data_IF_740581394776
#
_entry.id   IF_740581394776
#
_cell.length_a   1.000
_cell.length_b   1.000
_cell.length_c   1.000
_cell.angle_alpha   90.00
_cell.angle_beta   90.00
_cell.angle_gamma   90.00
#
_symmetry.space_group_name_H-M   'P 1'
#
loop_
_entity.id
_entity.type
_entity.pdbx_description
1 polymer ?
#
# COMPACT_ATOMS: atom_id res chain seq x y z
N UNK A 1 7.39 -16.87 -0.17
CA UNK A 1 8.00 -16.11 -0.67
C UNK A 1 9.15 -16.13 -1.22
N UNK A 2 10.21 -16.06 -2.71
CA UNK A 2 11.44 -16.21 -2.84
C UNK A 2 12.06 -15.36 -1.77
N UNK A 3 11.61 -14.24 -2.15
CA UNK A 3 12.66 -13.04 -1.20
C UNK A 3 12.89 -13.38 0.68
N UNK A 4 11.93 -14.53 1.07
CA UNK A 4 11.88 -15.06 2.48
C UNK A 4 12.84 -16.03 2.51
N UNK A 5 12.76 -16.67 1.38
CA UNK A 5 14.35 -18.26 1.52
C UNK A 5 15.25 -17.39 1.17
N UNK A 6 15.34 -16.64 0.46
CA UNK A 6 16.64 -15.89 0.26
C UNK A 6 17.08 -14.97 1.53
N UNK A 7 16.65 -14.32 2.56
CA UNK A 7 16.99 -13.69 3.92
C UNK A 7 16.81 -14.76 4.66
N UNK A 8 16.64 -16.15 4.40
CA UNK A 8 16.71 -17.47 5.41
C UNK A 8 18.32 -17.84 5.28
N UNK A 9 18.65 -17.34 3.75
CA UNK A 9 19.99 -18.02 3.43
C UNK A 9 21.33 -16.73 3.31
N UNK A 10 20.60 -15.70 3.66
CA UNK A 10 21.47 -14.40 4.12
C UNK A 10 21.14 -13.65 4.86
N UNK A 11 21.27 -14.19 6.57
CA UNK A 11 21.05 -13.39 7.07
C UNK A 11 22.11 -12.09 7.66
N UNK A 12 23.12 -11.71 6.86
CA UNK A 12 23.94 -10.51 7.35
C UNK A 12 23.23 -9.15 6.68
N UNK A 13 22.17 -9.79 5.91
CA UNK A 13 21.17 -8.08 5.41
C UNK A 13 19.94 -7.63 6.61
N UNK A 14 19.85 -6.69 7.61
CA UNK A 14 19.15 -6.12 8.11
C UNK A 14 17.39 -6.02 7.51
N UNK A 15 17.46 -5.29 5.72
CA UNK A 15 16.69 -5.16 5.12
C UNK A 15 16.65 -5.72 3.77
N UNK A 16 15.64 -5.89 3.12
CA UNK A 16 15.45 -6.57 1.49
C UNK A 16 14.53 -5.76 1.61
N UNK A 17 14.69 -5.47 -0.17
CA UNK A 17 14.07 -4.54 -1.30
C UNK A 17 13.44 -5.90 -2.33
N UNK A 18 12.48 -5.88 -2.30
CA UNK A 18 11.38 -6.77 -3.43
C UNK A 18 10.72 -5.68 -4.48
N UNK A 19 11.54 -6.04 -5.74
CA UNK A 19 10.39 -5.06 -6.82
C UNK A 19 10.23 -5.91 -7.56
N UNK A 20 9.09 -6.31 -8.24
CA UNK A 20 9.03 -6.76 -9.69
C UNK A 20 10.19 -6.17 -10.59
N UNK A 21 10.05 -6.74 -12.13
CA UNK A 21 10.99 -6.75 -13.02
C UNK A 21 10.66 -5.86 -13.96
N UNK A 22 9.08 -5.62 -13.79
CA UNK A 22 8.49 -4.87 -14.95
C UNK A 22 8.47 -3.24 -14.01
N UNK A 23 8.68 -3.07 -13.00
CA UNK A 23 8.89 -1.99 -11.84
C UNK A 23 10.26 -0.98 -12.55
N UNK A 24 9.83 0.86 -13.21
CA UNK A 24 11.25 1.38 -12.95
C UNK A 24 10.61 2.76 -12.59
N UNK A 25 11.81 3.32 -12.31
CA UNK A 25 11.91 4.63 -11.36
C UNK A 25 13.17 5.47 -13.10
N UNK A 26 12.47 6.66 -12.88
CA UNK A 26 12.83 8.30 -13.97
C UNK A 26 13.82 8.83 -12.76
N UNK A 27 13.90 8.29 -11.93
CA UNK A 27 15.30 9.13 -11.19
C UNK A 27 16.36 8.45 -10.63
N UNK A 28 16.95 8.45 -9.59
CA UNK A 28 17.96 7.86 -8.75
C UNK A 28 17.91 6.88 -7.74
N UNK A 29 17.54 5.94 -7.59
CA UNK A 29 17.30 4.29 -6.82
C UNK A 29 17.83 4.99 -5.65
N UNK A 30 19.23 5.45 -5.62
CA UNK A 30 19.75 5.72 -4.45
C UNK A 30 19.13 7.07 -3.48
N UNK A 31 18.53 8.16 -3.99
CA UNK A 31 17.43 8.84 -3.57
C UNK A 31 15.97 8.75 -3.28
N UNK A 32 15.90 7.65 -3.36
CA UNK A 32 14.40 6.87 -3.31
C UNK A 32 14.47 6.22 -2.38
N UNK A 33 15.01 5.31 -2.07
CA UNK A 33 15.14 4.58 -0.98
C UNK A 33 15.77 5.33 0.04
N UNK A 34 16.52 6.41 -0.26
CA UNK A 34 16.95 6.98 1.36
C UNK A 34 15.78 7.82 1.46
N UNK A 35 14.86 8.53 0.72
CA UNK A 35 13.88 9.47 0.92
C UNK A 35 12.62 8.61 2.07
N UNK A 36 12.21 7.43 1.22
CA UNK A 36 11.63 6.56 1.35
C UNK A 36 11.55 6.25 3.30
N UNK A 37 12.69 5.22 3.17
CA UNK A 37 13.54 4.88 4.70
C UNK A 37 13.40 6.59 5.40
N UNK A 38 13.77 7.52 5.04
CA UNK A 38 13.90 8.71 6.44
C UNK A 38 12.62 8.52 6.69
N UNK A 39 11.10 8.85 5.58
CA UNK A 39 9.82 9.51 5.33
C UNK A 39 9.62 7.96 6.73
N UNK A 40 9.24 6.77 6.49
CA UNK A 40 9.31 6.34 6.99
C UNK A 40 9.53 5.71 8.24
N UNK A 41 10.47 6.29 8.72
CA UNK A 41 11.50 6.45 10.01
C UNK A 41 10.93 7.59 10.70
N UNK A 42 10.36 8.80 10.06
CA UNK A 42 9.65 9.72 10.68
C UNK A 42 8.19 9.43 11.28
N UNK A 43 7.86 8.73 11.07
CA UNK A 43 6.10 8.16 10.75
C UNK A 43 6.05 7.43 12.38
N UNK A 44 5.46 8.72 13.19
CA UNK A 44 4.99 7.41 14.96
C UNK A 44 3.83 6.51 14.20
N UNK A 45 4.00 5.50 15.27
CA UNK A 45 3.09 4.62 14.95
C UNK A 45 1.60 4.94 15.57
N UNK A 46 1.12 5.94 15.85
CA UNK A 46 -0.15 6.12 16.66
C UNK A 46 -0.79 6.67 15.38
N UNK A 47 -1.88 6.05 15.26
CA UNK A 47 -2.99 6.13 13.84
C UNK A 47 -1.98 6.03 12.49
N UNK A 48 -0.71 4.95 12.56
CA UNK A 48 -0.12 4.52 11.31
C UNK A 48 -1.28 3.76 10.12
N UNK A 49 -1.79 2.75 11.13
CA UNK A 49 -2.15 2.02 10.27
C UNK A 49 -3.76 2.29 9.17
N UNK A 50 -4.40 3.39 10.31
CA UNK A 50 -5.24 4.16 9.53
C UNK A 50 -5.18 5.42 8.64
N UNK A 51 -3.49 5.69 8.59
CA UNK A 51 -2.88 6.44 7.74
C UNK A 51 -3.00 5.95 6.22
N UNK A 52 -2.10 4.49 6.70
CA UNK A 52 -1.64 4.03 5.82
C UNK A 52 -2.86 3.33 4.95
N UNK A 53 -3.82 3.10 5.49
CA UNK A 53 -5.08 2.71 4.63
C UNK A 53 -5.83 3.51 3.71
N UNK A 54 -4.82 4.66 3.63
CA UNK A 54 -6.06 5.82 2.50
C UNK A 54 -4.58 6.18 1.37
N UNK A 55 -5.36 6.64 0.26
CA UNK A 55 -4.56 7.27 -0.78
C UNK A 55 -4.62 8.88 0.06
N UNK A 56 -3.64 9.57 0.02
CA UNK A 56 -3.10 11.13 0.09
C UNK A 56 -3.30 12.38 -1.06
N UNK A 57 -4.78 12.29 -1.12
CA UNK A 57 -4.87 13.69 -2.41
C UNK A 57 -4.53 15.12 -1.95
N UNK A 58 -3.36 16.00 -2.20
CA UNK A 58 -3.22 16.89 -1.48
C UNK A 58 -4.15 18.28 -1.96
N UNK A 59 -4.90 18.10 -2.90
CA UNK A 59 -5.81 19.31 -2.92
C UNK A 59 -6.83 19.04 -1.95
N UNK A 60 -7.40 17.89 -2.08
CA UNK A 60 -8.59 17.34 -1.11
C UNK A 60 -8.36 17.50 0.61
N UNK A 61 -7.14 17.16 0.97
CA UNK A 61 -6.67 16.71 1.98
C UNK A 61 -5.93 17.85 2.70
N UNK A 62 -5.60 18.63 1.92
CA UNK A 62 -4.50 20.13 2.10
C UNK A 62 -2.85 19.12 2.72
N UNK A 63 -2.37 19.62 3.88
CA UNK A 63 -1.09 18.99 3.81
C UNK A 63 -1.17 17.82 4.68
N UNK A 64 0.15 17.70 4.91
CA UNK A 64 0.37 15.95 5.54
C UNK A 64 -0.34 16.35 7.36
N UNK A 65 -0.08 17.10 7.93
CA UNK A 65 -0.28 17.49 9.19
C UNK A 65 -2.13 17.53 9.31
N UNK A 66 -2.45 18.55 8.10
CA UNK A 66 -4.24 18.67 8.03
C UNK A 66 -4.52 17.04 7.44
N UNK A 67 -3.97 16.39 6.89
CA UNK A 67 -4.23 14.61 6.39
C UNK A 67 -4.36 13.96 7.73
N UNK A 68 -3.40 13.95 8.34
CA UNK A 68 -3.38 13.14 9.85
C UNK A 68 -4.12 13.71 10.39
N UNK A 69 -4.66 14.96 10.85
CA UNK A 69 -5.67 15.43 11.57
C UNK A 69 -6.92 15.23 10.88
N UNK A 70 -7.61 14.86 10.03
CA UNK A 70 -8.60 14.00 9.57
C UNK A 70 -8.88 12.79 9.71
N UNK A 71 -7.87 12.14 9.59
CA UNK A 71 -7.57 10.10 9.77
C UNK A 71 -7.74 10.52 11.14
N UNK A 72 -7.51 11.17 12.23
CA UNK A 72 -7.69 10.91 13.55
C UNK A 72 -9.47 11.14 13.42
N UNK A 73 -10.19 12.22 13.45
CA UNK A 73 -11.26 12.47 13.48
C UNK A 73 -11.88 11.29 12.85
N UNK A 74 -11.65 11.06 11.58
CA UNK A 74 -12.59 10.19 11.28
C UNK A 74 -12.31 8.55 12.10
N UNK A 75 -11.64 8.41 12.34
CA UNK A 75 -11.28 7.36 12.92
C UNK A 75 -12.03 6.95 14.15
N UNK A 76 -11.80 8.44 14.98
CA UNK A 76 -12.50 8.18 16.59
C UNK A 76 -13.97 8.55 16.35
N UNK A 77 -14.64 9.57 15.45
CA UNK A 77 -15.68 9.50 14.83
C UNK A 77 -16.71 8.66 14.05
N UNK A 78 -16.01 8.29 12.85
CA UNK A 78 -16.81 8.14 11.73
C UNK A 78 -16.87 8.74 11.30
N UNK A 79 -17.51 8.69 9.82
CA UNK A 79 -17.72 9.55 8.59
C UNK A 79 -18.92 8.94 8.31
N UNK A 80 -20.03 10.38 7.85
CA UNK A 80 -21.08 10.35 7.05
C UNK A 80 -21.28 9.54 5.95
N UNK A 81 -20.44 8.82 5.37
CA UNK A 81 -19.95 8.50 4.28
C UNK A 81 -21.18 7.18 4.00
N UNK A 82 -21.71 7.44 2.79
CA UNK A 82 -22.68 6.24 1.82
C UNK A 82 -22.00 4.76 2.15
N UNK A 83 -20.91 4.75 1.85
CA UNK A 83 -19.82 3.55 1.61
C UNK A 83 -20.02 3.09 2.94
N UNK A 84 -20.15 3.24 4.42
CA UNK A 84 -19.90 2.46 5.64
C UNK A 84 -21.04 2.11 5.44
N UNK A 85 -22.30 2.09 4.72
CA UNK A 85 -23.61 1.14 4.94
C UNK A 85 -23.36 0.21 4.04
N UNK A 86 -22.15 -0.42 2.85
CA UNK A 86 -21.44 -1.64 2.73
C UNK A 86 -20.51 -1.92 2.74
N UNK A 87 -20.03 -1.49 4.18
CA UNK A 87 -18.77 -1.95 5.25
C UNK A 87 -19.11 -3.14 6.37
N UNK A 88 -18.17 -4.24 5.86
CA UNK A 88 -18.60 -5.26 7.12
C UNK A 88 -18.93 -5.05 8.65
N UNK A 89 -19.86 -5.77 8.91
CA UNK A 89 -20.02 -5.33 10.43
C UNK A 89 -18.82 -5.97 11.59
N UNK A 90 -19.07 -5.43 12.17
CA UNK A 90 -17.79 -5.71 13.12
C UNK A 90 -18.37 -6.78 13.86
N UNK A 91 -17.59 -8.17 14.10
CA UNK A 91 -18.40 -9.42 14.98
C UNK A 91 -18.73 -8.96 15.95
N UNK A 92 -20.02 -9.39 16.30
CA UNK A 92 -20.69 -9.53 17.86
C UNK A 92 -21.92 -8.55 17.84
N UNK A 93 -22.34 -7.43 16.75
CA UNK A 93 -23.19 -6.57 16.37
C UNK A 93 -24.46 -7.10 16.05
N UNK A 94 -25.73 -6.80 16.84
CA UNK A 94 -27.14 -7.29 15.99
C UNK A 94 -27.21 -6.16 15.14
N UNK A 95 -27.97 -7.07 14.09
CA UNK A 95 -28.12 -6.66 12.71
C UNK A 95 -29.65 -5.81 12.61
N UNK A 96 -30.01 -5.24 13.82
CA UNK A 96 -31.42 -4.71 14.18
C UNK A 96 -31.70 -3.70 13.30
N UNK A 97 -32.96 -3.22 12.64
CA UNK A 97 -33.54 -2.13 12.18
C UNK A 97 -33.28 -0.80 12.70
N UNK A 98 -32.46 -0.63 13.66
CA UNK A 98 -32.36 0.50 14.33
C UNK A 98 -30.66 1.04 14.75
N UNK A 99 -30.30 -0.13 14.36
CA UNK A 99 -28.89 -0.37 14.33
C UNK A 99 -27.67 0.23 12.59
N UNK A 100 -28.83 0.38 11.65
CA UNK A 100 -28.20 0.89 10.59
C UNK A 100 -28.04 2.39 10.22
N UNK A 101 -28.86 2.81 11.36
CA UNK A 101 -28.44 4.57 11.11
C UNK A 101 -27.25 4.79 12.20
N UNK A 102 -27.06 4.05 13.26
CA UNK A 102 -25.47 4.21 13.87
C UNK A 102 -24.32 3.90 13.51
N UNK A 103 -24.80 2.65 12.14
CA UNK A 103 -23.28 2.65 11.35
C UNK A 103 -23.02 3.43 10.33
N UNK A 104 -23.59 4.57 10.10
CA UNK A 104 -23.03 6.04 9.58
C UNK A 104 -22.63 6.99 10.44
N UNK A 105 -22.27 6.87 11.61
CA UNK A 105 -21.10 7.74 12.51
C UNK A 105 -20.40 6.63 13.58
N UNK A 106 -20.30 5.75 13.10
CA UNK A 106 -19.41 4.73 13.86
C UNK A 106 -18.09 4.69 13.33
N UNK A 107 -16.67 4.80 14.46
CA UNK A 107 -15.18 5.62 14.03
C UNK A 107 -14.78 3.92 14.17
N UNK A 108 -13.92 3.60 13.89
CA UNK A 108 -13.00 2.64 13.61
C UNK A 108 -12.41 2.05 15.15
N UNK A 109 -11.94 0.56 14.92
CA UNK A 109 -10.98 0.65 16.17
C UNK A 109 -9.65 0.76 16.04
N UNK A 110 -8.76 2.27 16.53
CA UNK A 110 -7.49 1.96 15.66
C UNK A 110 -6.88 1.29 16.41
N UNK A 111 -5.60 1.00 15.43
CA UNK A 111 -4.36 -0.57 15.69
C UNK A 111 -4.26 0.52 16.48
N UNK A 112 -3.07 0.26 17.85
CA UNK A 112 -2.56 0.37 19.24
C UNK A 112 -1.76 -0.90 19.56
N UNK A 113 -0.45 -1.41 18.70
CA UNK A 113 0.20 -2.48 19.00
C UNK A 113 -0.64 -3.59 18.24
N UNK A 114 0.29 -5.03 18.54
CA UNK A 114 -0.26 -6.01 17.72
C UNK A 114 -1.95 -6.40 17.76
N UNK A 115 -2.69 -6.35 16.90
CA UNK A 115 -4.18 -7.01 16.25
C UNK A 115 -4.21 -8.68 16.09
N UNK A 116 -4.54 -9.09 17.34
CA UNK A 116 -3.72 -10.29 17.23
C UNK A 116 -5.32 -11.45 16.38
N UNK A 117 -4.95 -12.53 16.27
CA UNK A 117 -5.74 -13.48 15.69
C UNK A 117 -6.58 -14.09 16.61
N UNK A 118 -7.46 -15.79 16.43
CA UNK A 118 -7.74 -16.07 17.93
C UNK A 118 -6.67 -16.57 18.81
N UNK A 119 -6.73 -16.95 20.35
CA UNK A 119 -6.14 -17.28 20.71
C UNK A 119 -5.51 -18.33 21.00
N UNK A 120 -5.84 -19.52 20.09
CA UNK A 120 -5.16 -20.34 19.60
C UNK A 120 -4.32 -20.52 18.28
N UNK A 121 -4.38 -19.35 17.97
CA UNK A 121 -3.48 -19.20 16.29
C UNK A 121 -2.56 -18.19 16.97
N UNK A 122 -2.46 -17.42 18.12
CA UNK A 122 -1.18 -16.55 18.37
C UNK A 122 -0.16 -17.11 18.66
N UNK A 123 1.20 -16.55 17.64
CA UNK A 123 2.13 -17.23 18.00
C UNK A 123 3.05 -16.13 18.87
N UNK A 124 3.99 -15.86 19.91
CA UNK A 124 4.40 -14.78 20.33
C UNK A 124 6.15 -15.21 20.45
N UNK A 125 6.35 -14.02 19.47
CA UNK A 125 8.03 -13.75 19.40
C UNK A 125 8.63 -12.79 19.71
N UNK A 126 9.91 -12.68 19.78
CA UNK A 126 10.98 -11.45 20.40
C UNK A 126 10.44 -10.13 19.50
N UNK A 127 10.66 -9.31 20.33
CA UNK A 127 10.84 -7.75 19.38
C UNK A 127 9.55 -7.44 18.79
N UNK A 128 8.24 -7.66 19.44
CA UNK A 128 6.66 -8.14 19.31
C UNK A 128 6.96 -6.07 19.37
N UNK A 129 5.89 -5.58 18.82
CA UNK A 129 5.78 -3.73 18.63
C UNK A 129 4.72 -3.45 20.21
N UNK A 130 4.77 -3.80 21.06
CA UNK A 130 4.04 -3.86 22.22
C UNK A 130 4.33 -2.41 22.20
N UNK A 131 3.19 -1.62 22.39
CA UNK A 131 3.53 -0.26 22.86
C UNK A 131 4.08 -0.08 24.25
N UNK A 132 4.67 0.96 24.67
CA UNK A 132 5.18 1.15 25.94
C UNK A 132 4.27 2.47 26.64
N UNK A 133 2.60 2.57 26.48
CA UNK A 133 1.99 3.25 26.70
C UNK A 133 0.42 3.60 26.30
N UNK A 134 -0.47 3.92 27.03
CA UNK A 134 -1.89 4.03 26.26
C UNK A 134 -1.75 4.89 25.24
N UNK A 135 -2.51 4.67 24.16
CA UNK A 135 -2.49 5.19 22.76
C UNK A 135 -2.80 7.08 23.28
N UNK A 136 -4.29 7.10 24.05
CA UNK A 136 -4.48 8.86 24.61
C UNK A 136 -2.83 9.45 25.41
N UNK A 137 -1.87 8.76 26.35
CA UNK A 137 -0.91 9.36 26.97
C UNK A 137 0.24 9.74 25.78
N UNK A 138 0.32 9.04 24.47
CA UNK A 138 1.04 8.76 23.81
C UNK A 138 1.18 10.12 22.81
N UNK A 139 2.03 11.48 22.95
CA UNK A 139 2.33 12.34 21.82
C UNK A 139 2.62 12.06 20.63
N UNK A 140 2.76 11.35 20.16
CA UNK A 140 2.96 10.63 18.43
C UNK A 140 4.68 10.39 18.73
N UNK A 141 4.94 9.91 19.72
CA UNK A 141 6.10 9.82 20.30
C UNK A 141 6.63 8.57 19.75
N UNK A 142 5.89 7.25 20.39
CA UNK A 142 6.30 5.96 20.30
C UNK A 142 6.32 5.60 18.44
N UNK A 143 7.62 5.01 17.99
CA UNK A 143 8.05 4.82 17.17
C UNK A 143 8.97 5.63 15.78
N UNK A 144 8.58 6.95 16.17
CA UNK A 144 9.58 8.09 15.82
C UNK A 144 11.44 7.70 15.85
N UNK A 145 12.16 7.82 14.82
CA UNK A 145 13.48 7.59 14.87
C UNK A 145 13.43 5.59 14.53
N UNK A 146 12.49 5.01 14.76
CA UNK A 146 12.67 3.61 14.43
C UNK A 146 12.51 2.84 12.87
N UNK A 147 12.98 2.66 12.67
CA UNK A 147 13.15 1.55 11.24
C UNK A 147 11.92 0.69 11.04
N UNK A 148 11.02 1.17 10.07
CA UNK A 148 9.90 0.55 9.17
C UNK A 148 10.32 -1.34 9.20
N UNK A 149 9.56 -1.96 9.41
CA UNK A 149 9.73 -3.65 9.32
C UNK A 149 9.11 -4.05 8.21
N UNK A 150 8.06 -2.65 7.62
CA UNK A 150 7.25 -3.25 6.24
C UNK A 150 7.57 -1.66 5.53
N UNK A 151 7.98 -1.35 4.76
CA UNK A 151 7.22 -0.40 3.69
C UNK A 151 6.82 -0.74 2.37
N UNK A 152 5.62 -0.46 2.25
CA UNK A 152 5.07 -0.19 0.78
C UNK A 152 4.51 0.65 -0.19
N UNK A 153 4.34 0.76 -1.48
CA UNK A 153 4.19 1.42 -2.11
C UNK A 153 2.79 1.69 -2.50
N UNK A 154 1.99 0.63 -2.17
CA UNK A 154 0.17 0.96 -2.51
C UNK A 154 -0.26 1.20 -0.57
N UNK A 155 -1.35 1.92 -0.17
CA UNK A 155 -2.16 1.26 0.95
C UNK A 155 -2.13 0.40 1.49
N UNK A 156 -1.82 -0.01 2.93
CA UNK A 156 -2.35 -1.30 3.52
C UNK A 156 -3.79 -1.31 3.71
N UNK A 157 -4.14 -1.66 2.79
CA UNK A 157 -6.02 -1.84 2.85
C UNK A 157 -6.40 -3.16 3.56
N UNK A 158 -7.91 -3.01 4.31
CA UNK A 158 -8.49 -4.12 4.86
C UNK A 158 -9.20 -4.60 3.98
N UNK A 159 -8.52 -5.59 3.50
CA UNK A 159 -9.61 -6.62 1.99
C UNK A 159 -11.18 -7.26 3.17
N UNK A 160 -11.00 -7.41 4.14
CA UNK A 160 -12.61 -7.42 4.44
C UNK A 160 -13.54 -6.63 3.58
N UNK A 161 -14.89 -7.11 3.03
CA UNK A 161 -15.82 -6.70 2.55
C UNK A 161 -15.89 -6.01 1.23
N UNK A 162 -14.13 -6.28 0.77
CA UNK A 162 -14.13 -5.76 -0.63
C UNK A 162 -14.29 -7.05 -1.74
N UNK A 163 -14.45 -6.53 -2.87
CA UNK A 163 -14.47 -7.84 -4.22
C UNK A 163 -13.19 -8.21 -4.55
N UNK A 164 -12.20 -7.70 -3.82
CA UNK A 164 -10.80 -8.60 -4.09
C UNK A 164 -10.68 -10.06 -4.29
N UNK A 165 -10.79 -10.80 -4.95
CA UNK A 165 -10.58 -11.41 -5.45
C UNK A 165 -9.46 -12.64 -4.12
N UNK A 166 -8.79 -12.37 -3.82
CA UNK A 166 -7.53 -12.81 -3.15
C UNK A 166 -7.67 -12.66 -1.19
N UNK A 167 -8.91 -11.48 -1.20
CA UNK A 167 -9.38 -11.58 0.26
C UNK A 167 -9.58 -12.88 1.06
N UNK A 168 -9.75 -13.89 0.72
CA UNK A 168 -9.97 -14.37 1.04
C UNK A 168 -8.92 -15.84 1.50
N UNK A 169 -8.08 -15.82 0.45
CA UNK A 169 -7.16 -16.58 0.62
C UNK A 169 -6.07 -16.59 2.03
N UNK A 170 -6.86 -17.44 3.19
CA UNK A 170 -6.08 -17.65 4.60
C UNK A 170 -5.66 -18.72 4.88
N UNK A 171 -5.07 -19.56 5.26
CA UNK A 171 -4.52 -20.66 5.54
C UNK A 171 -4.04 -21.61 6.80
N UNK A 172 -4.44 -22.09 7.93
CA UNK A 172 -3.86 -22.34 9.03
C UNK A 172 -4.69 -21.67 10.02
N UNK A 173 -5.56 -20.77 9.92
CA UNK A 173 -6.13 -20.02 10.94
C UNK A 173 -7.45 -20.58 11.43
N UNK A 174 -7.86 -20.59 12.87
CA UNK A 174 -9.17 -20.75 13.12
C UNK A 174 -9.83 -19.75 12.58
N UNK A 175 -11.15 -19.93 12.24
CA UNK A 175 -12.42 -19.29 11.71
C UNK A 175 -13.22 -19.44 12.29
N UNK A 176 -13.22 -20.12 13.79
CA UNK A 176 -15.04 -20.10 14.36
C UNK A 176 -15.53 -18.53 14.34
N UNK A 177 -14.86 -17.92 14.69
CA UNK A 177 -14.85 -16.69 15.38
C UNK A 177 -14.98 -15.06 14.16
N UNK A 178 -14.98 -15.91 12.48
CA UNK A 178 -14.59 -15.06 11.56
C UNK A 178 -13.16 -15.10 11.25
N UNK A 179 -12.72 -14.47 10.72
CA UNK A 179 -11.14 -14.68 9.98
C UNK A 179 -10.44 -13.88 10.40
N UNK A 180 -9.12 -13.82 10.78
CA UNK A 180 -8.23 -13.36 11.19
C UNK A 180 -8.24 -11.47 10.82
N UNK A 181 -7.88 -10.76 11.53
CA UNK A 181 -7.18 -9.09 11.15
C UNK A 181 -6.38 -9.22 9.74
N UNK A 182 -6.77 -8.35 8.95
CA UNK A 182 -5.67 -8.67 7.49
C UNK A 182 -5.28 -7.02 6.94
N UNK A 183 -4.22 -7.43 6.41
CA UNK A 183 -4.12 -5.78 5.81
C UNK A 183 -3.23 -6.31 4.49
N UNK A 184 -3.97 -6.01 3.26
CA UNK A 184 -3.07 -6.44 2.05
C UNK A 184 -2.58 -5.18 1.29
N UNK A 185 -1.54 -5.20 0.55
CA UNK A 185 -0.97 -3.91 -0.42
C UNK A 185 -0.92 -4.65 -1.99
N UNK A 186 -1.73 -4.60 -2.65
CA UNK A 186 -1.65 -4.76 -4.15
C UNK A 186 -0.64 -4.13 -4.81
N UNK A 187 0.54 -5.00 -5.70
CA UNK A 187 1.72 -5.01 -6.08
C UNK A 187 3.44 -5.65 -5.14
N UNK A 188 3.86 -6.46 -5.75
CA UNK A 188 4.36 -7.05 -4.82
C UNK A 188 5.84 -5.88 -4.45
N UNK A 189 6.08 -4.94 -4.75
CA UNK A 189 6.94 -3.87 -4.17
C UNK A 189 6.97 -3.79 -2.74
N UNK A 190 8.41 -3.53 -2.21
CA UNK A 190 8.52 -3.89 -0.95
C UNK A 190 9.92 -3.54 -0.07
N UNK A 191 10.43 -2.91 0.75
CA UNK A 191 11.11 -3.16 1.90
C UNK A 191 10.72 -3.84 3.00
N UNK A 192 11.50 -5.53 3.20
CA UNK A 192 11.05 -5.61 4.19
C UNK A 192 12.19 -6.03 5.64
N UNK A 193 12.30 -6.02 6.44
CA UNK A 193 13.27 -6.23 7.61
C UNK A 193 13.05 -7.82 7.65
N UNK A 194 14.24 -8.36 7.84
CA UNK A 194 14.93 -9.69 8.45
C UNK A 194 14.04 -10.41 9.51
N UNK A 195 13.73 -9.31 10.60
CA UNK A 195 12.74 -9.63 11.57
C UNK A 195 11.86 -10.15 11.23
N UNK A 196 11.02 -9.46 9.94
CA UNK A 196 9.32 -9.56 9.65
C UNK A 196 9.78 -10.73 8.82
N UNK A 197 10.70 -10.92 8.12
CA UNK A 197 11.00 -12.00 7.17
C UNK A 197 10.98 -13.07 7.68
N UNK A 198 11.94 -13.15 9.10
CA UNK A 198 11.89 -14.48 10.23
C UNK A 198 10.75 -14.77 10.98
N UNK A 199 9.60 -13.82 11.39
CA UNK A 199 8.81 -13.98 12.12
C UNK A 199 7.58 -14.27 11.17
N UNK A 200 7.43 -14.40 9.93
CA UNK A 200 6.39 -14.86 8.55
C UNK A 200 7.02 -16.33 8.45
N UNK A 201 8.20 -17.02 8.73
CA UNK A 201 8.95 -18.19 8.70
C UNK A 201 7.96 -18.98 10.00
N UNK A 202 8.41 -18.50 11.04
CA UNK A 202 7.99 -19.14 12.30
C UNK A 202 6.65 -19.28 12.44
N UNK A 203 5.64 -18.30 11.67
CA UNK A 203 4.30 -18.71 11.54
C UNK A 203 3.75 -19.48 10.46
N UNK A 204 4.85 -19.52 9.63
CA UNK A 204 3.98 -20.82 8.76
C UNK A 204 4.79 -22.13 9.12
N UNK A 205 5.93 -22.49 9.79
CA UNK A 205 6.76 -23.22 10.16
C UNK A 205 5.43 -23.74 11.45
N UNK A 206 5.66 -23.21 12.69
CA UNK A 206 4.53 -23.63 13.53
C UNK A 206 3.30 -23.48 13.80
N UNK A 207 2.72 -22.67 12.83
CA UNK A 207 1.36 -22.46 13.09
C UNK A 207 1.24 -23.06 11.74
N UNK A 208 1.29 -22.90 10.47
CA UNK A 208 0.82 -23.20 9.50
C UNK A 208 0.30 -22.33 8.45
N UNK A 209 0.67 -20.77 9.16
CA UNK A 209 -0.36 -19.73 8.93
C UNK A 209 0.45 -19.42 7.58
N UNK A 210 -0.30 -19.19 6.72
CA UNK A 210 -0.08 -17.89 5.50
C UNK A 210 -1.14 -17.43 4.39
N UNK A 211 -0.99 -16.60 3.59
CA UNK A 211 -1.89 -15.70 2.99
C UNK A 211 -1.04 -15.54 2.12
N UNK A 212 -2.29 -14.83 0.75
CA UNK A 212 -1.90 -14.32 -0.59
C UNK A 212 -0.58 -13.50 -0.52
N UNK A 213 0.23 -13.51 -1.01
CA UNK A 213 1.83 -12.49 -1.35
C UNK A 213 1.69 -11.34 -0.67
N UNK A 214 0.85 -10.93 -1.30
CA UNK A 214 0.83 -9.49 -1.35
C UNK A 214 -0.53 -8.99 0.30
N UNK A 215 -0.64 -9.73 0.72
CA UNK A 215 -1.47 -9.83 1.75
C UNK A 215 -0.79 -10.20 2.88
N UNK A 216 0.23 -11.66 2.91
CA UNK A 216 1.29 -11.47 3.85
C UNK A 216 2.00 -11.16 4.99
N UNK A 217 3.21 -10.40 4.33
CA UNK A 217 3.99 -9.72 4.75
C UNK A 217 2.92 -8.44 6.10
N UNK A 218 2.02 -7.64 5.32
CA UNK A 218 1.08 -6.74 5.86
C UNK A 218 0.46 -6.76 7.24
N UNK A 219 0.19 -8.42 6.88
CA UNK A 219 -0.41 -9.16 7.89
C UNK A 219 0.01 -9.60 9.27
N UNK A 220 1.02 -9.97 8.70
CA UNK A 220 2.50 -10.36 9.82
C UNK A 220 2.67 -9.88 10.62
N UNK A 221 2.59 -8.10 10.05
CA UNK A 221 3.44 -6.55 10.91
C UNK A 221 2.22 -6.47 11.37
N UNK A 222 0.45 -6.72 10.93
CA UNK A 222 -0.35 -6.19 12.11
C UNK A 222 -0.49 -7.21 13.30
N UNK A 223 -0.27 -8.51 12.81
CA UNK A 223 -0.42 -9.67 14.08
C UNK A 223 0.66 -9.38 15.00
N UNK A 224 1.32 -8.67 14.67
CA UNK A 224 3.05 -8.63 15.55
C UNK A 224 3.51 -7.13 16.13
N UNK A 225 2.27 -6.13 15.64
CA UNK A 225 2.24 -4.88 16.05
C UNK A 225 4.09 -4.52 15.27
N UNK A 226 4.34 -4.89 14.05
CA UNK A 226 5.53 -4.34 13.68
C UNK A 226 4.84 -3.19 12.86
N UNK A 227 6.06 -2.44 12.34
CA UNK A 227 6.00 -0.95 11.90
C UNK A 227 6.04 -1.41 10.54
N UNK A 228 4.95 -1.06 9.93
CA UNK A 228 4.55 -1.11 8.27
C UNK A 228 3.82 0.31 8.23
N UNK A 229 4.78 0.46 7.12
CA UNK A 229 4.64 1.89 6.20
C UNK A 229 4.09 2.08 4.92
N UNK A 230 2.59 2.40 4.70
CA UNK A 230 2.61 3.03 3.29
C UNK A 230 3.13 4.65 2.88
N UNK A 231 4.38 4.54 1.92
CA UNK A 231 4.91 5.54 1.51
C UNK A 231 3.87 6.35 0.33
N UNK A 232 3.00 7.64 0.60
CA UNK A 232 2.57 8.09 -0.31
C UNK A 232 3.73 8.70 -1.67
N UNK A 233 4.43 7.80 -2.44
CA UNK A 233 4.88 8.68 -3.74
C UNK A 233 3.88 9.40 -4.38
N UNK A 234 4.61 10.23 -5.28
CA UNK A 234 3.64 10.62 -6.36
C UNK A 234 3.34 9.77 -7.52
N UNK A 235 2.44 9.32 -7.49
CA UNK A 235 1.12 8.81 -9.15
C UNK A 235 0.52 9.81 -9.66
N UNK A 236 1.14 9.51 -10.41
CA UNK A 236 0.35 10.48 -11.72
C UNK A 236 -0.75 9.86 -12.82
N UNK A 237 -1.42 10.66 -13.55
CA UNK A 237 -2.70 10.72 -13.98
C UNK A 237 -2.63 10.81 -15.61
N UNK A 238 -2.95 10.21 -16.23
CA UNK A 238 -3.20 10.62 -17.92
C UNK A 238 -4.12 11.32 -18.11
N UNK A 239 -5.57 11.74 -17.47
CA UNK A 239 -6.23 12.74 -17.39
C UNK A 239 -6.48 13.50 -16.18
N UNK A 240 -7.19 14.64 -16.24
CA UNK A 240 -7.91 15.60 -15.39
C UNK A 240 -9.39 15.42 -14.86
N UNK A 241 -9.00 14.66 -13.61
CA UNK A 241 -9.93 14.09 -12.49
C UNK A 241 -10.54 15.19 -11.88
N UNK A 242 -11.52 15.98 -11.54
CA UNK A 242 -11.66 16.65 -10.50
C UNK A 242 -11.47 16.14 -9.54
N UNK A 243 -10.47 16.46 -8.57
CA UNK A 243 -9.94 15.80 -7.64
C UNK A 243 -11.04 15.36 -6.48
N UNK A 244 -11.74 15.79 -5.83
CA UNK A 244 -12.72 15.89 -4.65
C UNK A 244 -13.60 14.06 -5.47
N UNK A 245 -13.83 13.92 -6.73
CA UNK A 245 -14.53 12.54 -7.57
C UNK A 245 -13.61 11.51 -7.34
N UNK A 246 -11.77 12.50 -7.26
CA UNK A 246 -10.93 11.22 -7.76
C UNK A 246 -10.49 10.38 -5.83
N UNK A 247 -10.96 11.39 -5.04
CA UNK A 247 -10.30 10.77 -3.76
C UNK A 247 -11.99 10.15 -3.17
N UNK A 248 -13.13 10.44 -3.52
CA UNK A 248 -14.10 9.76 -3.20
C UNK A 248 -14.10 8.39 -4.07
N UNK A 249 -13.27 8.21 -4.73
CA UNK A 249 -13.01 6.71 -6.03
C UNK A 249 -12.30 6.17 -4.83
N UNK A 250 -10.96 6.72 -4.87
CA UNK A 250 -9.68 5.42 -4.63
C UNK A 250 -9.81 5.49 -2.96
N UNK A 251 -10.38 6.26 -2.01
CA UNK A 251 -11.11 6.24 -0.86
C UNK A 251 -12.91 5.98 -0.18
N UNK A 252 -13.15 4.82 -1.49
CA UNK A 252 -14.31 4.63 -0.92
C UNK A 252 -14.61 3.56 -0.43
N UNK A 253 -13.89 3.47 1.00
CA UNK A 253 -13.51 2.27 1.16
C UNK A 253 -14.51 3.06 2.92
N UNK A 254 -14.56 1.81 4.00
CA UNK A 254 -15.37 2.50 5.38
C UNK A 254 -14.44 3.85 6.07
N UNK A 255 -15.36 4.47 6.43
CA UNK A 255 -14.59 5.48 6.93
C UNK A 255 -13.66 6.65 5.92
N UNK A 256 -13.68 6.46 5.13
CA UNK A 256 -12.76 7.33 3.88
C UNK A 256 -11.33 6.71 3.94
N UNK A 257 -10.93 4.86 4.41
CA UNK A 257 -10.23 4.11 3.78
C UNK A 257 -10.23 3.85 2.63
N UNK A 258 -9.11 3.30 1.66
CA UNK A 258 -9.30 2.91 0.25
C UNK A 258 -10.14 1.72 0.41
N UNK A 259 -10.29 0.80 1.63
CA UNK A 259 -10.82 -0.90 1.79
C UNK A 259 -11.65 -0.58 2.75
N UNK A 260 -12.29 -2.05 3.55
CA UNK A 260 -12.64 -2.33 4.60
C UNK A 260 -14.36 -2.43 4.37
N UNK A 261 -14.56 -2.45 2.70
CA UNK A 261 -16.13 -1.67 1.90
C UNK A 261 -15.94 -2.43 0.41
N UNK A 262 -17.41 -2.77 0.70
CA UNK A 262 -17.71 -3.34 -1.06
C UNK A 262 -16.97 -2.33 -1.87
N UNK A 263 -17.36 -1.12 -1.90
CA UNK A 263 -17.38 -0.03 -2.81
C UNK A 263 -16.07 0.45 -2.67
N UNK A 264 -14.43 -0.26 -1.81
CA UNK A 264 -13.41 -0.27 -2.30
C UNK A 264 -13.26 -0.28 -3.51
N UNK A 265 -11.73 0.40 -3.53
CA UNK A 265 -11.08 0.23 -5.00
C UNK A 265 -10.18 -0.73 -5.82
N UNK A 266 -10.20 -1.56 -4.48
CA UNK A 266 -9.36 -2.46 -4.70
C UNK A 266 -10.49 -4.25 -5.03
N UNK A 267 -10.21 -4.42 -5.84
CA UNK A 267 -11.49 -5.61 -6.51
C UNK A 267 -11.86 -5.08 -7.82
N UNK A 268 -13.89 -5.18 -7.80
CA UNK A 268 -14.28 -4.89 -9.04
C UNK A 268 -13.79 -3.19 -9.45
N UNK A 269 -13.29 -2.50 -9.18
CA UNK A 269 -13.05 -0.77 -9.00
C UNK A 269 -12.03 -0.97 -9.74
N UNK A 270 -10.67 -1.76 -9.78
CA UNK A 270 -9.45 -1.48 -10.12
C UNK A 270 -9.81 -1.01 -11.59
N UNK A 271 -10.05 -0.90 -12.50
CA UNK A 271 -9.94 -0.53 -13.76
C UNK A 271 -9.48 1.25 -13.63
N UNK A 272 -9.90 1.64 -12.21
CA UNK A 272 -9.64 2.85 -12.51
C UNK A 272 -8.33 3.38 -12.28
N UNK A 273 -7.16 2.31 -11.87
CA UNK A 273 -5.75 2.16 -12.18
C UNK A 273 -5.35 2.42 -13.13
N UNK A 274 -6.36 2.42 -13.93
CA UNK A 274 -5.46 2.05 -16.00
C UNK A 274 -4.63 3.41 -16.36
N UNK A 275 -5.54 5.10 -16.03
CA UNK A 275 -4.66 5.58 -16.15
C UNK A 275 -4.03 6.28 -15.48
N UNK A 276 -3.37 5.38 -14.27
CA UNK A 276 -2.08 6.06 -13.14
C UNK A 276 -0.42 5.37 -13.68
N UNK A 277 0.43 5.95 -12.91
CA UNK A 277 2.06 5.42 -13.48
C UNK A 277 1.94 4.34 -12.43
N UNK A 278 1.14 3.80 -11.65
CA UNK A 278 1.41 2.86 -10.39
C UNK A 278 0.08 1.90 -9.95
N UNK A 279 0.04 0.74 -11.21
CA UNK A 279 -0.58 -0.74 -10.28
C UNK A 279 -0.47 -1.36 -11.93
N UNK A 280 -0.92 -2.79 -10.98
CA UNK A 280 -0.04 -3.74 -11.83
C UNK A 280 -1.21 -3.78 -13.37
N UNK A 281 -2.21 -3.38 -13.60
CA UNK A 281 -2.86 -3.02 -14.85
C UNK A 281 -2.76 -1.68 -15.17
N UNK A 282 -2.11 -0.73 -14.90
CA UNK A 282 -2.17 0.45 -15.40
C UNK A 282 -1.57 0.43 -16.75
N UNK A 283 -2.32 1.11 -17.97
CA UNK A 283 -2.15 1.25 -18.82
C UNK A 283 -1.40 2.53 -19.57
N UNK A 284 -0.98 3.68 -18.48
CA UNK A 284 -0.56 5.05 -18.57
C UNK A 284 1.12 4.71 -18.77
N UNK A 285 1.51 4.53 -17.88
CA UNK A 285 3.08 3.46 -16.96
C UNK A 285 3.74 3.46 -18.10
N UNK A 286 3.28 2.15 -18.87
CA UNK A 286 4.14 1.66 -20.14
C UNK A 286 4.29 2.39 -21.52
N UNK A 287 2.84 3.30 -21.64
CA UNK A 287 2.67 4.52 -22.91
C UNK A 287 3.33 5.67 -21.97
N UNK A 288 3.73 6.05 -21.16
CA UNK A 288 4.59 7.09 -20.73
C UNK A 288 6.02 6.92 -20.80
N UNK A 289 6.53 5.77 -20.23
CA UNK A 289 7.95 5.16 -20.06
C UNK A 289 8.40 5.00 -21.79
N UNK A 290 7.69 4.52 -22.86
CA UNK A 290 7.87 4.30 -24.38
C UNK A 290 7.95 5.41 -24.74
N UNK A 291 7.44 6.74 -24.50
CA UNK A 291 7.56 8.24 -24.80
C UNK A 291 8.39 8.92 -24.56
N UNK A 292 8.70 8.49 -23.43
CA UNK A 292 9.85 9.16 -22.72
C UNK A 292 11.67 8.33 -23.51
N UNK A 293 11.59 7.35 -23.86
CA UNK A 293 12.65 6.85 -24.66
C UNK A 293 12.60 7.09 -26.25
N UNK A 294 11.80 8.05 -26.75
CA UNK A 294 11.61 8.16 -27.65
C UNK A 294 10.64 8.05 -29.04
N UNK A 295 9.99 6.91 -28.17
CA UNK A 295 8.91 5.69 -29.20
C UNK A 295 7.45 6.51 -29.34
N UNK A 296 7.15 6.61 -30.71
CA UNK A 296 5.74 6.75 -30.50
C UNK A 296 4.73 5.90 -30.58
N UNK A 297 3.69 6.51 -29.49
CA UNK A 297 2.65 5.72 -29.21
C UNK A 297 0.84 6.54 -28.63
N UNK A 298 0.33 5.81 -29.43
CA UNK A 298 -1.46 6.63 -30.05
C UNK A 298 -1.29 7.50 -30.66
N UNK A 299 -0.58 7.61 -31.54
CA UNK A 299 -0.22 8.60 -32.79
C UNK A 299 0.88 9.57 -31.82
N UNK A 300 0.90 9.96 -30.44
CA UNK A 300 1.71 10.75 -30.01
C UNK A 300 3.42 10.49 -29.62
N UNK A 301 3.93 11.51 -29.59
CA UNK A 301 6.11 11.34 -29.46
C UNK A 301 6.60 11.00 -30.83
N UNK A 302 7.55 10.19 -30.60
CA UNK A 302 8.39 9.98 -31.65
C UNK A 302 9.52 11.12 -31.98
N UNK A 303 10.73 10.65 -33.00
CA UNK A 303 11.83 11.76 -33.39
C UNK A 303 10.83 12.89 -34.10
N UNK A 304 9.68 12.16 -34.92
CA UNK A 304 9.33 14.17 -35.73
C UNK A 304 8.48 14.64 -34.65
N UNK A 305 7.94 14.31 -33.67
CA UNK A 305 7.55 15.22 -32.65
C UNK A 305 8.04 15.86 -31.64
N UNK A 306 9.21 15.01 -31.80
CA UNK A 306 11.02 15.48 -30.78
C UNK A 306 11.29 17.00 -31.59
N UNK A 307 11.54 16.70 -33.05
CA UNK A 307 12.25 17.70 -33.69
C UNK A 307 11.55 18.90 -33.95
N UNK A 308 10.23 18.25 -34.01
CA UNK A 308 8.96 19.72 -34.38
C UNK A 308 9.14 20.10 -33.30
N UNK A 309 9.03 19.91 -32.02
CA UNK A 309 8.90 20.57 -30.74
C UNK A 309 9.86 20.90 -29.93
N UNK A 310 10.41 21.13 -28.58
CA UNK A 310 11.08 21.38 -27.98
C UNK A 310 12.34 19.97 -27.43
N UNK A 311 12.20 19.09 -28.21
CA UNK A 311 12.99 17.88 -28.08
C UNK A 311 12.30 16.34 -27.44
N UNK A 312 12.96 16.05 -26.32
CA UNK A 312 12.17 14.69 -26.18
C UNK A 312 11.37 15.31 -24.48
N UNK A 313 10.96 14.67 -24.35
CA UNK A 313 9.81 15.02 -23.01
C UNK A 313 10.95 14.59 -22.12
N UNK A 314 10.83 15.81 -20.81
CA UNK A 314 11.17 16.08 -19.47
C UNK A 314 10.24 15.00 -18.50
N UNK A 315 10.47 13.87 -17.73
CA UNK A 315 9.81 13.34 -16.40
C UNK A 315 10.70 13.94 -15.15
N UNK A 316 9.97 14.56 -14.24
CA UNK A 316 10.31 14.42 -12.80
C UNK A 316 10.38 12.53 -12.85
N UNK A 317 11.03 12.69 -11.16
CA UNK A 317 11.35 11.05 -10.29
C UNK A 317 9.92 10.89 -10.64
N UNK A 318 9.59 9.65 -10.50
CA UNK A 318 8.49 8.99 -10.55
C UNK A 318 8.68 7.45 -10.90
N UNK A 319 8.07 6.56 -10.11
CA UNK A 319 7.48 5.42 -10.05
C UNK A 319 6.90 4.76 -11.42
N UNK A 320 6.84 3.51 -11.85
CA UNK A 320 6.34 3.46 -13.13
C UNK A 320 5.86 1.83 -13.10
N UNK A 321 4.92 1.38 -12.75
CA UNK A 321 4.50 0.04 -12.86
C UNK A 321 3.09 -0.04 -13.81
N UNK A 322 2.78 -1.07 -14.99
CA UNK A 322 4.40 -2.25 -14.92
C UNK A 322 4.65 -1.63 -16.32
N UNK A 323 6.12 -1.65 -16.65
CA UNK A 323 6.41 -1.71 -17.83
C UNK A 323 6.94 -3.03 -18.15
N UNK A 324 6.31 -3.50 -19.52
CA UNK A 324 6.89 -4.66 -20.11
C UNK A 324 7.42 -4.57 -22.13
N UNK A 325 7.94 -5.42 -22.67
CA UNK A 325 8.10 -5.65 -23.62
C UNK A 325 8.94 -4.52 -23.91
N UNK A 326 10.17 -3.74 -23.80
CA UNK A 326 10.38 -2.51 -24.20
C UNK A 326 11.75 -2.99 -25.18
N UNK A 327 11.48 -3.11 -26.65
CA UNK A 327 12.88 -2.89 -27.32
C UNK A 327 13.44 -1.99 -27.47
N UNK A 328 14.53 -1.71 -26.87
CA UNK A 328 15.64 -0.92 -26.39
C UNK A 328 16.62 -1.04 -28.26
N UNK A 329 16.28 0.37 -28.80
CA UNK A 329 17.25 0.81 -29.80
C UNK A 329 18.45 0.72 -29.28
N UNK A 330 19.69 -0.55 -29.41
CA UNK A 330 21.42 -0.49 -28.82
C UNK A 330 21.89 -0.36 -30.59
N UNK A 331 22.60 1.14 -30.43
CA UNK A 331 23.33 1.67 -31.58
C UNK A 331 24.78 0.87 -31.13
N UNK A 332 24.82 -0.52 -32.45
CA UNK A 332 25.85 -1.27 -32.37
C UNK A 332 27.42 -0.09 -32.54
N UNK A 333 27.11 0.97 -32.32
CA UNK A 333 28.41 2.10 -32.68
C UNK A 333 28.91 1.75 -34.39
N UNK A 334 28.12 1.21 -34.99
CA UNK A 334 28.46 1.40 -36.45
C UNK A 334 29.60 2.38 -37.13
N UNK A 335 30.85 2.34 -36.81
CA UNK A 335 31.87 3.26 -37.41
C UNK A 335 31.11 3.61 -38.97
N UNK A 336 30.90 4.33 -39.14
CA UNK A 336 30.36 5.41 -40.22
C UNK A 336 31.74 5.03 -41.29
N UNK A 337 31.74 3.59 -42.10
CA UNK A 337 32.66 3.84 -43.26
C UNK A 337 33.23 4.75 -44.01
N UNK A 338 33.89 5.01 -44.34
CA UNK A 338 34.73 6.39 -44.65
C UNK A 338 34.34 6.67 -46.04
#
# INVERSE_FOLDING_TARGET
MPTQYFAQQHPEYDYYWNWEMDARYTGHWYHLFDKVASWARAQPRKELWERNARFYVPDVHGTWEDFKHMVRVQTEIGTNSPNNLWSAPRPGQDQSSGDKARLHQQGDKAVWGPDRPDERDILEVEGEGIPPTTMDKDRYDWGVDEEADLIVFNPLYDPEGTSWLLRDDVTGYNKDNGMPPRRAAIITASRLSRKLLHTMHQEMVHKRHSMFSEMWPATTALHHGFKAVYVPHSVYIDRRWPTKYLESVFNAGRNGASGGARTSIFGDREHNFRGTTWFYSAGFSPNLWRRWLGYKVDNDGGELAELAGEGRMCLPPMLLHPVKDVEMIIDDGAKEGE
#
